data_IF_531162993391
#
_entry.id   IF_531162993391
#
_cell.length_a   1.000
_cell.length_b   1.000
_cell.length_c   1.000
_cell.angle_alpha   90.00
_cell.angle_beta   90.00
_cell.angle_gamma   90.00
#
_symmetry.space_group_name_H-M   'P 1'
#
loop_
_entity.id
_entity.type
_entity.pdbx_description
1 polymer ?
#
# COMPACT_ATOMS: atom_id res chain seq x y z
N UNK A 1 3.87 -0.58 -14.30
CA UNK A 1 2.31 -0.70 -14.49
C UNK A 1 1.78 0.91 -14.66
N UNK A 2 0.20 1.40 -15.63
CA UNK A 2 -0.47 2.11 -15.19
C UNK A 2 -1.79 2.48 -14.38
N UNK A 3 -2.57 2.97 -14.54
CA UNK A 3 -3.44 3.59 -13.40
C UNK A 3 -4.81 2.17 -13.54
N UNK A 4 -5.10 1.70 -14.36
CA UNK A 4 -5.49 0.64 -14.84
C UNK A 4 -5.49 -0.81 -14.23
N UNK A 5 -4.43 -1.04 -14.43
CA UNK A 5 -3.61 -2.44 -14.50
C UNK A 5 -3.38 -1.98 -12.54
N UNK A 6 -2.77 -0.88 -12.17
CA UNK A 6 -2.81 -0.80 -10.71
C UNK A 6 -3.72 -1.11 -9.90
N UNK A 7 -5.48 -0.81 -10.95
CA UNK A 7 -6.76 -0.98 -9.97
C UNK A 7 -6.92 -2.72 -9.85
N UNK A 8 -6.43 -3.36 -11.25
CA UNK A 8 -6.50 -4.74 -11.22
C UNK A 8 -6.23 -5.40 -10.33
N UNK A 9 -4.71 -4.73 -10.16
CA UNK A 9 -3.49 -5.47 -9.18
C UNK A 9 -4.49 -5.72 -7.95
N UNK A 10 -4.76 -4.59 -7.15
CA UNK A 10 -5.46 -3.98 -5.83
C UNK A 10 -6.62 -4.75 -5.71
N UNK A 11 -7.74 -5.18 -6.57
CA UNK A 11 -8.95 -5.57 -6.68
C UNK A 11 -9.01 -7.20 -6.79
N UNK A 12 -7.73 -7.84 -7.08
CA UNK A 12 -7.16 -9.22 -7.06
C UNK A 12 -6.39 -9.83 -5.87
N UNK A 13 -6.03 -8.71 -5.10
CA UNK A 13 -5.30 -9.11 -3.74
C UNK A 13 -6.11 -9.37 -2.45
N UNK A 14 -5.70 -10.47 -2.06
CA UNK A 14 -6.27 -10.80 -0.60
C UNK A 14 -5.94 -9.83 0.93
N UNK A 15 -6.63 -8.78 1.54
CA UNK A 15 -6.31 -7.94 2.19
C UNK A 15 -6.47 -8.29 3.59
N UNK A 16 -5.67 -8.72 4.40
CA UNK A 16 -5.34 -9.07 5.38
C UNK A 16 -5.43 -7.92 6.52
N UNK A 17 -6.32 -7.57 7.52
CA UNK A 17 -6.00 -7.28 8.75
C UNK A 17 -5.24 -7.13 9.37
N UNK A 18 -4.49 -5.66 9.77
CA UNK A 18 -3.37 -5.53 10.47
C UNK A 18 -3.85 -5.21 12.06
N UNK A 19 -3.18 -6.46 13.12
CA UNK A 19 -3.60 -6.87 14.61
C UNK A 19 -2.26 -5.16 15.52
N UNK A 20 -1.54 -4.96 14.21
CA UNK A 20 -0.88 -4.02 15.00
C UNK A 20 -0.98 -2.55 14.30
N UNK A 21 -1.03 -2.17 15.40
CA UNK A 21 -2.04 -0.08 15.41
C UNK A 21 -3.38 -0.56 15.33
N UNK A 22 -3.67 -1.33 15.58
CA UNK A 22 -5.29 -1.98 14.84
C UNK A 22 -6.21 -0.57 15.70
N UNK A 23 -5.92 0.08 17.00
CA UNK A 23 -6.85 0.81 17.84
C UNK A 23 -6.67 2.19 17.40
N UNK A 24 -5.29 2.28 16.78
CA UNK A 24 -4.49 3.78 16.49
C UNK A 24 -4.88 3.99 14.97
N UNK A 25 -4.36 2.99 14.24
CA UNK A 25 -4.09 3.50 12.67
C UNK A 25 -4.86 2.20 12.27
N UNK A 26 -5.52 1.72 12.50
CA UNK A 26 -6.08 0.35 11.52
C UNK A 26 -6.29 0.54 9.88
N UNK A 27 -5.61 -0.78 10.05
CA UNK A 27 -5.21 -0.22 8.42
C UNK A 27 -5.05 -2.50 8.08
N UNK A 28 -4.62 -2.81 6.69
CA UNK A 28 -5.13 -3.92 6.30
C UNK A 28 -3.33 -3.73 5.08
N UNK A 29 -3.04 -4.64 4.72
CA UNK A 29 -1.88 -5.35 4.12
C UNK A 29 -2.18 -6.81 2.92
N UNK A 30 -1.90 -6.59 1.75
CA UNK A 30 -1.42 -7.80 0.96
C UNK A 30 -0.09 -7.91 1.49
N UNK A 31 0.37 -9.53 0.74
CA UNK A 31 1.54 -9.85 0.73
C UNK A 31 2.02 -10.41 -0.64
N UNK A 32 3.29 -10.12 -0.87
CA UNK A 32 3.76 -10.79 -2.14
C UNK A 32 4.00 -11.63 -2.59
N UNK A 33 4.05 -12.80 -1.79
CA UNK A 33 4.35 -13.79 -1.79
C UNK A 33 2.66 -14.99 -2.25
N UNK A 34 1.94 -13.99 -1.65
CA UNK A 34 0.06 -14.45 -1.96
C UNK A 34 -0.30 -13.80 -3.80
N UNK A 35 0.57 -12.83 -3.96
CA UNK A 35 0.24 -12.57 -5.44
C UNK A 35 0.57 -13.59 -6.71
N UNK A 36 -0.34 -13.09 -7.75
CA UNK A 36 -0.20 -14.41 -8.60
C UNK A 36 1.39 -13.96 -9.35
N UNK A 37 1.73 -12.75 -9.19
CA UNK A 37 3.11 -12.35 -9.85
C UNK A 37 4.00 -11.25 -9.42
N UNK A 38 5.25 -11.56 -9.14
CA UNK A 38 6.04 -11.04 -8.38
C UNK A 38 6.97 -9.59 -8.55
N UNK A 39 6.59 -9.70 -10.13
CA UNK A 39 6.57 -8.69 -11.07
C UNK A 39 5.90 -7.66 -10.98
N UNK A 40 4.12 -8.39 -10.98
CA UNK A 40 3.43 -7.30 -10.71
C UNK A 40 3.36 -6.37 -9.46
N UNK A 41 3.66 -7.33 -8.85
CA UNK A 41 3.92 -6.71 -7.05
C UNK A 41 4.83 -5.72 -7.04
N UNK A 42 5.79 -6.29 -7.89
CA UNK A 42 7.26 -5.04 -8.02
C UNK A 42 6.50 -3.85 -8.59
N UNK A 43 5.70 -4.05 -9.69
CA UNK A 43 5.44 -2.77 -10.62
C UNK A 43 4.58 -1.74 -9.77
N UNK A 44 3.55 -2.73 -9.00
CA UNK A 44 2.71 -1.73 -7.71
C UNK A 44 3.58 -1.08 -7.00
N UNK A 45 4.25 -1.65 -6.54
CA UNK A 45 5.21 -1.06 -5.55
C UNK A 45 5.90 -0.05 -6.27
N UNK A 46 6.16 0.45 -7.38
CA UNK A 46 6.82 1.40 -7.74
C UNK A 46 5.67 2.53 -8.39
N UNK A 47 4.94 1.89 -8.74
CA UNK A 47 3.53 2.65 -9.35
C UNK A 47 2.87 3.63 -8.08
N UNK A 48 3.25 3.29 -6.64
CA UNK A 48 2.79 3.41 -5.70
C UNK A 48 3.98 5.08 -5.25
N UNK A 49 5.04 4.22 -5.41
CA UNK A 49 6.15 5.63 -5.34
C UNK A 49 6.19 6.65 -6.07
N UNK A 50 5.93 6.43 -7.85
CA UNK A 50 5.97 7.54 -8.74
C UNK A 50 4.55 8.36 -8.47
N UNK A 51 3.57 7.88 -8.24
CA UNK A 51 2.29 8.80 -8.02
C UNK A 51 1.67 8.81 -6.66
N UNK A 52 2.36 8.55 -5.99
CA UNK A 52 1.89 9.05 -4.51
C UNK A 52 2.58 10.16 -3.85
N UNK A 53 1.89 10.57 -2.98
CA UNK A 53 2.77 11.96 -2.39
C UNK A 53 2.88 11.15 -1.09
N UNK A 54 3.89 12.26 -0.40
CA UNK A 54 4.79 12.34 0.87
C UNK A 54 4.08 12.90 1.93
N UNK A 55 3.81 11.58 2.93
CA UNK A 55 3.28 12.20 4.32
C UNK A 55 3.83 11.30 5.10
N UNK A 56 3.29 11.83 6.82
CA UNK A 56 3.96 11.29 8.03
C UNK A 56 3.15 10.61 8.91
N UNK A 57 3.33 9.19 8.73
CA UNK A 57 3.32 8.28 9.93
C UNK A 57 3.88 9.03 11.55
N UNK A 58 3.31 9.65 12.34
CA UNK A 58 4.25 9.92 13.13
C UNK A 58 5.17 10.94 12.95
N UNK A 59 6.66 10.42 12.90
CA UNK A 59 7.92 11.32 12.98
C UNK A 59 8.36 10.55 11.44
N UNK A 60 7.94 9.40 10.90
CA UNK A 60 8.45 9.16 9.60
C UNK A 60 7.47 9.50 8.44
N UNK A 61 7.98 9.78 7.16
CA UNK A 61 7.66 9.86 6.14
C UNK A 61 7.49 8.41 5.34
N UNK A 62 6.68 8.20 4.49
CA UNK A 62 6.46 7.38 3.20
C UNK A 62 5.52 8.01 2.16
N UNK A 63 5.73 7.44 0.94
CA UNK A 63 5.07 7.73 -0.11
C UNK A 63 3.26 6.96 0.05
N UNK A 64 2.06 7.96 -0.06
CA UNK A 64 1.03 7.23 -0.01
C UNK A 64 0.62 7.99 -1.76
N UNK A 65 0.25 6.70 -2.18
CA UNK A 65 -0.75 6.62 -3.46
C UNK A 65 -2.47 6.77 -3.04
N UNK A 66 -3.15 7.41 -3.40
CA UNK A 66 -4.91 7.65 -3.49
C UNK A 66 -5.34 7.26 -4.43
N UNK A 67 -6.35 6.59 -3.99
CA UNK A 67 -7.08 5.81 -5.15
C UNK A 67 -8.70 5.35 -4.22
N UNK A 68 -9.77 5.44 -4.76
CA UNK A 68 -11.17 5.21 -4.45
C UNK A 68 -11.09 5.36 -2.92
N UNK A 69 -11.31 6.52 -2.26
CA UNK A 69 -11.34 6.42 -0.90
C UNK A 69 -10.56 5.60 0.09
N UNK A 70 -9.02 5.04 -0.83
CA UNK A 70 -7.93 4.50 -0.08
C UNK A 70 -6.25 5.31 0.14
N UNK A 71 -5.37 5.00 0.63
CA UNK A 71 -4.64 5.18 0.76
C UNK A 71 -3.83 3.75 0.86
N UNK A 72 -2.80 3.98 -0.21
CA UNK A 72 -1.48 2.53 -0.64
C UNK A 72 -0.38 3.16 0.27
N UNK A 73 0.27 2.52 0.89
CA UNK A 73 1.67 2.58 0.81
C UNK A 73 2.51 1.34 0.94
N UNK A 74 3.98 1.35 1.17
CA UNK A 74 4.98 0.17 1.18
C UNK A 74 5.56 1.16 2.44
N UNK A 75 6.44 0.28 3.35
CA UNK A 75 7.67 0.52 4.02
C UNK A 75 8.94 1.40 3.87
N UNK A 76 9.32 1.50 2.47
CA UNK A 76 10.48 2.09 1.99
C UNK A 76 11.35 1.18 2.19
N UNK A 77 11.47 -0.47 1.86
CA UNK A 77 12.30 -1.21 1.39
C UNK A 77 12.54 -1.07 0.21
N UNK A 78 14.22 -1.44 -0.13
CA UNK A 78 14.50 -1.67 -1.91
C UNK A 78 12.89 -2.56 -2.73
N UNK A 79 12.69 -2.24 -3.68
CA UNK A 79 11.50 -3.01 -4.09
C UNK A 79 11.66 -4.32 -4.26
N UNK A 80 12.38 -5.09 -4.76
CA UNK A 80 12.79 -6.43 -4.67
C UNK A 80 12.90 -7.06 -3.24
N UNK A 81 13.27 -5.87 -1.89
CA UNK A 81 12.92 -6.54 -0.83
C UNK A 81 11.33 -6.73 -0.26
N UNK A 82 10.74 -5.23 -0.46
CA UNK A 82 9.30 -5.21 -0.29
C UNK A 82 8.32 -6.09 -0.32
N UNK A 83 7.77 -6.65 0.80
CA UNK A 83 6.90 -7.98 1.10
C UNK A 83 5.42 -7.58 1.27
N UNK A 84 5.04 -6.85 1.18
CA UNK A 84 3.80 -6.56 1.42
C UNK A 84 3.33 -4.68 1.31
N UNK A 85 2.16 -4.73 0.64
CA UNK A 85 1.58 -3.13 0.04
C UNK A 85 0.69 -2.84 1.30
N UNK A 86 0.11 -1.91 2.16
CA UNK A 86 -0.19 -1.70 2.73
C UNK A 86 -1.92 -0.52 2.44
N UNK A 87 -3.38 -0.53 2.62
CA UNK A 87 -3.76 -0.14 2.47
C UNK A 87 -5.38 0.32 3.63
N UNK A 88 -5.23 1.80 3.86
CA UNK A 88 -6.33 1.96 4.66
C UNK A 88 -7.19 3.20 4.34
N UNK A 89 -8.76 3.22 4.41
CA UNK A 89 -9.90 4.43 3.86
C UNK A 89 -8.98 5.67 4.40
N UNK A 90 -9.00 6.63 3.64
CA UNK A 90 -8.65 7.78 3.68
C UNK A 90 -9.46 8.68 4.79
N UNK A 91 -10.69 8.22 4.95
CA UNK A 91 -11.64 8.84 5.78
C UNK A 91 -11.07 8.94 7.08
N UNK A 92 -10.02 8.50 7.79
CA UNK A 92 -9.71 8.13 9.09
C UNK A 92 -8.94 8.92 8.96
N UNK A 93 -8.23 10.66 9.31
CA UNK A 93 -7.57 11.18 10.11
C UNK A 93 -7.07 10.76 11.24
N UNK A 94 -5.83 10.52 11.44
CA UNK A 94 -5.45 10.24 12.72
C UNK A 94 -5.52 11.34 13.77
N UNK A 95 -6.44 11.36 14.68
CA UNK A 95 -6.69 12.37 15.74
C UNK A 95 -5.21 12.57 16.55
#
# INVERSE_FOLDING_TARGET
MNLNSFIEFIQSQNWIFAKTYSEKAPHEYCLKKNSQSIDEFNDAVMFIRNNGVKEFFYKKAFIYFYHDGYKYWTMGAPVHQTILINRTNDFKKYE
#
